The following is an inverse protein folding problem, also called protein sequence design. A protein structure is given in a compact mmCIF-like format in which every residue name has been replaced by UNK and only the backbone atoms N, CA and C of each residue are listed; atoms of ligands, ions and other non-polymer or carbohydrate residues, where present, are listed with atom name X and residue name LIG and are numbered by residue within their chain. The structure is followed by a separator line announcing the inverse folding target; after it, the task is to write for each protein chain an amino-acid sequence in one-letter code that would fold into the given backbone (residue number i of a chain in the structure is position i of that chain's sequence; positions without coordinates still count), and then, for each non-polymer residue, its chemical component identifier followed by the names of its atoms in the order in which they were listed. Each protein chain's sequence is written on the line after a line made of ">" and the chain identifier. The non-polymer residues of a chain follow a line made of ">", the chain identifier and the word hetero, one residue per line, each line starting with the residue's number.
data_IF_332541130673
#
_entry.id   IF_332541130673
#
_cell.length_a   1.000
_cell.length_b   1.000
_cell.length_c   1.000
_cell.angle_alpha   90.00
_cell.angle_beta   90.00
_cell.angle_gamma   90.00
#
_symmetry.space_group_name_H-M   'P 1'
#
loop_
_entity.id
_entity.type
_entity.pdbx_description
1 polymer ?
#
# COMPACT_ATOMS: atom_id res chain seq x y z
N UNK A 1 2.16 -7.37 -2.65
CA UNK A 1 2.58 -5.99 -2.58
C UNK A 1 1.47 -5.61 -3.45
N UNK A 2 1.12 -4.57 -2.83
CA UNK A 2 -0.02 -3.21 -3.83
C UNK A 2 0.65 -1.96 -3.79
N UNK A 3 0.61 -1.25 -4.92
CA UNK A 3 1.22 -0.55 -5.28
C UNK A 3 0.49 1.21 -6.21
N UNK A 4 0.21 1.88 -5.30
CA UNK A 4 -0.76 2.71 -6.25
C UNK A 4 -0.18 4.21 -6.53
N UNK A 5 -0.81 4.64 -7.89
CA UNK A 5 0.14 5.95 -7.70
C UNK A 5 -1.24 6.72 -8.46
N UNK A 6 -1.10 7.65 -8.33
CA UNK A 6 -2.40 8.68 -8.63
C UNK A 6 -1.86 10.27 -9.30
N UNK A 7 -1.89 10.61 -9.97
CA UNK A 7 -1.60 12.37 -10.13
C UNK A 7 -1.50 11.86 -11.67
N UNK A 8 -0.43 13.62 -11.85
CA UNK A 8 0.01 13.70 -13.40
C UNK A 8 1.05 12.83 -14.28
N UNK A 9 1.01 11.26 -13.89
CA UNK A 9 1.82 10.38 -14.36
C UNK A 9 2.40 10.92 -15.49
N UNK A 10 3.54 10.91 -15.81
CA UNK A 10 4.44 11.42 -16.84
C UNK A 10 4.33 12.63 -17.57
N UNK A 11 3.76 13.53 -16.62
CA UNK A 11 3.69 14.76 -17.06
C UNK A 11 2.20 14.92 -18.10
N UNK A 12 1.26 13.84 -18.00
CA UNK A 12 0.17 13.98 -18.76
C UNK A 12 -0.96 15.08 -18.24
N UNK A 13 -1.59 15.65 -19.13
CA UNK A 13 -2.43 16.89 -18.85
C UNK A 13 -3.71 16.85 -17.92
N UNK A 14 -3.97 15.04 -18.14
CA UNK A 14 -5.32 14.78 -17.16
C UNK A 14 -4.35 13.60 -16.57
N UNK A 15 -4.89 13.73 -14.94
CA UNK A 15 -4.59 12.51 -13.92
C UNK A 15 -5.02 11.55 -13.91
N UNK A 16 -3.79 10.65 -13.84
CA UNK A 16 -4.66 8.85 -13.81
C UNK A 16 -4.23 8.53 -12.54
N UNK A 17 -4.79 7.15 -12.29
CA UNK A 17 -4.53 6.36 -11.27
C UNK A 17 -4.05 5.24 -11.98
N UNK A 18 -2.60 4.75 -11.82
CA UNK A 18 -2.37 3.31 -12.10
C UNK A 18 -2.27 2.41 -10.82
N UNK A 19 -2.04 1.24 -10.47
CA UNK A 19 -1.63 0.50 -9.34
C UNK A 19 -1.32 -1.00 -10.06
N UNK A 20 -0.58 -1.63 -9.53
CA UNK A 20 0.60 -2.50 -9.58
C UNK A 20 0.12 -3.36 -7.85
N UNK A 21 -0.52 -4.51 -8.60
CA UNK A 21 -0.39 -5.89 -7.29
C UNK A 21 0.06 -6.89 -7.92
N UNK A 22 1.19 -7.60 -7.12
CA UNK A 22 2.01 -8.46 -6.88
C UNK A 22 1.75 -9.72 -5.65
N UNK A 23 1.42 -10.52 -5.89
CA UNK A 23 1.21 -11.76 -4.86
C UNK A 23 -0.36 -11.32 -4.13
N UNK A 24 -0.59 -11.45 -3.26
CA UNK A 24 -1.77 -11.54 -2.14
C UNK A 24 -1.31 -10.66 -1.52
N UNK A 25 -2.70 -9.26 -1.13
CA UNK A 25 -3.32 -8.22 -0.38
C UNK A 25 -4.36 -8.06 0.35
N UNK A 26 -5.25 -8.54 1.27
CA UNK A 26 -6.21 -9.16 1.69
C UNK A 26 -6.44 -7.69 2.74
N UNK A 27 -7.28 -7.02 1.87
CA UNK A 27 -7.39 -5.53 2.62
C UNK A 27 -8.62 -5.89 3.74
N UNK A 28 -9.38 -6.67 3.50
CA UNK A 28 -11.03 -7.07 4.37
C UNK A 28 -10.43 -7.95 5.36
N UNK A 29 -8.95 -8.24 5.26
CA UNK A 29 -8.57 -9.76 6.59
C UNK A 29 -7.79 -8.79 7.73
N UNK A 30 -8.92 -8.34 9.03
CA UNK A 30 -8.45 -7.99 10.10
C UNK A 30 -6.91 -8.84 10.80
N UNK A 31 -6.85 -10.14 10.69
CA UNK A 31 -5.25 -10.88 11.04
C UNK A 31 -4.57 -10.79 9.76
N UNK A 32 -4.51 -10.04 8.60
CA UNK A 32 -3.81 -9.67 8.12
C UNK A 32 -2.69 -8.35 8.42
N UNK A 33 -1.02 -9.14 8.94
CA UNK A 33 -0.25 -7.55 8.87
C UNK A 33 -0.25 -7.37 7.41
N UNK A 34 -0.56 -5.95 7.83
CA UNK A 34 -0.61 -5.25 6.09
C UNK A 34 -0.12 -3.70 6.82
N UNK A 35 1.49 -3.43 5.99
CA UNK A 35 2.04 -2.06 6.31
C UNK A 35 1.64 -1.03 5.60
N UNK A 36 0.93 0.02 5.34
CA UNK A 36 0.21 1.18 4.43
C UNK A 36 1.13 2.08 5.07
N UNK A 37 2.02 2.42 3.53
CA UNK A 37 2.21 3.83 2.95
C UNK A 37 1.73 4.89 2.35
N UNK A 38 2.06 6.13 2.52
CA UNK A 38 1.41 7.21 1.56
C UNK A 38 2.66 8.19 1.75
N UNK A 39 3.41 8.66 0.59
CA UNK A 39 4.50 9.17 -0.18
C UNK A 39 3.69 10.19 -1.28
N UNK A 40 4.28 11.18 -0.91
CA UNK A 40 3.84 12.45 -2.10
C UNK A 40 5.00 12.85 -2.41
N UNK A 41 5.09 12.34 -4.19
CA UNK A 41 6.05 13.43 -5.11
C UNK A 41 6.04 13.98 -5.76
N UNK A 42 6.65 15.48 -5.45
CA UNK A 42 6.57 17.02 -6.02
C UNK A 42 7.23 16.60 -7.62
N UNK A 43 6.79 16.98 -8.61
CA UNK A 43 7.28 16.97 -9.66
C UNK A 43 7.16 18.43 -10.40
N UNK A 44 7.59 18.51 -11.16
CA UNK A 44 7.29 20.34 -12.11
C UNK A 44 5.91 20.40 -12.25
N UNK A 45 5.23 19.39 -12.96
CA UNK A 45 3.96 19.10 -13.18
C UNK A 45 2.73 19.15 -12.44
N UNK A 46 3.01 19.02 -11.08
CA UNK A 46 2.10 18.50 -9.48
C UNK A 46 2.84 17.99 -8.90
N UNK A 47 1.78 16.87 -7.84
CA UNK A 47 2.00 16.33 -7.13
C UNK A 47 1.54 15.10 -7.10
N UNK A 48 2.58 13.88 -7.08
CA UNK A 48 1.90 12.04 -7.38
C UNK A 48 1.98 11.79 -6.32
N UNK A 49 0.69 11.11 -6.08
CA UNK A 49 0.29 10.56 -4.80
C UNK A 49 0.67 8.79 -5.21
N UNK A 50 1.62 8.86 -4.25
CA UNK A 50 2.41 7.01 -4.15
C UNK A 50 1.64 6.45 -2.73
N UNK A 51 0.49 5.41 -2.95
CA UNK A 51 0.25 4.51 -1.80
C UNK A 51 0.60 3.36 -2.20
N UNK A 52 1.30 2.55 -1.02
CA UNK A 52 1.68 1.26 -0.71
C UNK A 52 1.38 0.28 0.07
N UNK A 53 1.13 -0.79 -0.65
CA UNK A 53 0.39 -1.77 0.75
C UNK A 53 1.39 -3.24 0.76
N UNK A 54 2.23 -3.25 2.03
CA UNK A 54 3.06 -4.56 1.84
C UNK A 54 2.30 -5.62 2.96
N UNK A 55 2.35 -6.53 2.68
CA UNK A 55 1.50 -7.37 3.15
C UNK A 55 2.53 -8.61 3.83
N UNK A 56 2.50 -8.66 5.15
CA UNK A 56 3.87 -9.65 5.87
C UNK A 56 3.42 -10.99 6.33
N UNK A 57 2.26 -11.10 6.48
CA UNK A 57 1.61 -12.43 6.38
C UNK A 57 0.43 -12.39 7.63
N UNK A 58 -0.09 -13.74 7.97
CA UNK A 58 -1.06 -13.65 9.50
C UNK A 58 -0.42 -13.36 10.73
N UNK A 59 -0.89 -12.32 11.52
CA UNK A 59 -0.62 -12.52 12.87
C UNK A 59 -1.88 -13.66 13.70
N UNK A 60 -1.25 -15.05 13.41
CA UNK A 60 -1.73 -15.97 14.64
C UNK A 60 -1.72 -15.55 15.99
N UNK A 61 -2.47 -15.41 16.70
CA UNK A 61 -2.33 -15.24 18.25
C UNK A 61 -1.32 -16.25 18.69
N UNK A 62 -0.13 -16.02 18.65
CA UNK A 62 1.23 -17.37 19.55
C UNK A 62 0.34 -17.30 20.48
N UNK A 63 0.42 -18.52 21.16
CA UNK A 63 -0.12 -18.92 22.48
C UNK A 63 1.42 -18.58 23.48
N UNK A 64 1.15 -16.95 23.44
CA UNK A 64 2.41 -16.64 24.98
C UNK A 64 1.55 -16.09 25.90
N UNK A 65 0.52 -16.50 26.12
CA UNK A 65 -0.02 -15.84 27.43
C UNK A 65 -0.81 -17.55 27.98
N UNK A 66 0.00 -18.02 27.76
CA UNK A 66 0.53 -19.98 28.61
C UNK A 66 1.43 -19.94 29.81
N UNK A 67 2.27 -18.67 29.68
CA UNK A 67 3.14 -18.71 31.15
C UNK A 67 3.36 -17.45 31.40
N UNK A 68 2.33 -17.50 32.33
CA UNK A 68 2.42 -16.16 34.00
C UNK A 68 1.35 -16.59 34.84
#
# INVERSE_FOLDING_TARGET
>A
IRIACAGRLGGAEIARREWYRDGRVPLHTIRAEIDYGLAEAHTTYGVIGVKVWIFKGEVLPTQRAAEA
#
